data_IF_124686171013
#
_entry.id   IF_124686171013
#
_cell.length_a   1.000
_cell.length_b   1.000
_cell.length_c   1.000
_cell.angle_alpha   90.00
_cell.angle_beta   90.00
_cell.angle_gamma   90.00
#
_symmetry.space_group_name_H-M   'P 1'
#
loop_
_entity.id
_entity.type
_entity.pdbx_description
1 polymer ?
#
# COMPACT_ATOMS: atom_id res chain seq x y z
N UNK A 1 2.62 -9.81 14.95
CA UNK A 1 3.17 -9.18 13.27
C UNK A 1 1.78 -8.01 13.13
N UNK A 2 2.06 -7.24 12.49
CA UNK A 2 1.26 -5.77 12.35
C UNK A 2 0.81 -6.07 10.81
N UNK A 3 0.07 -6.20 10.47
CA UNK A 3 -0.34 -5.78 8.96
C UNK A 3 0.07 -4.36 8.38
N UNK A 4 0.95 -4.28 7.08
CA UNK A 4 1.13 -3.12 6.53
C UNK A 4 0.89 -3.15 5.01
N UNK A 5 0.17 -1.97 4.57
CA UNK A 5 -0.48 -1.79 3.92
C UNK A 5 0.37 -0.60 2.94
N UNK A 6 1.02 -0.78 1.87
CA UNK A 6 1.73 -0.07 0.60
C UNK A 6 0.45 0.98 -0.07
N UNK A 7 0.33 1.88 -0.13
CA UNK A 7 -1.17 2.75 -0.56
C UNK A 7 -0.53 3.93 -1.84
N UNK A 8 -1.45 4.07 -2.66
CA UNK A 8 -1.60 5.21 -3.66
C UNK A 8 -2.74 5.62 -3.58
N UNK A 9 -3.19 7.43 -3.44
CA UNK A 9 -4.45 7.87 -4.13
C UNK A 9 -4.66 7.44 -5.08
N UNK A 10 -6.39 7.23 -5.33
CA UNK A 10 -6.64 6.72 -6.15
C UNK A 10 -6.26 5.51 -6.89
N UNK A 11 -6.09 4.23 -6.92
CA UNK A 11 -5.00 3.39 -6.85
C UNK A 11 -5.66 2.12 -6.16
N UNK A 12 -5.21 1.01 -7.50
CA UNK A 12 -6.18 0.27 -6.58
C UNK A 12 -5.99 -0.71 -4.99
N UNK A 13 -4.93 -0.27 -4.47
CA UNK A 13 -4.81 -0.35 -3.18
C UNK A 13 -5.53 0.23 -1.99
N UNK A 14 -6.82 1.10 -2.59
CA UNK A 14 -8.14 1.54 -2.11
C UNK A 14 -8.94 -0.01 -1.49
N UNK A 15 -8.67 -0.72 -2.27
CA UNK A 15 -9.21 -2.19 -1.81
C UNK A 15 -9.37 -3.11 -0.73
N UNK A 16 -8.12 -2.84 -0.66
CA UNK A 16 -7.54 -4.16 0.68
C UNK A 16 -7.70 -2.61 2.01
N UNK A 17 -7.50 -1.12 1.55
CA UNK A 17 -7.51 -0.20 2.83
C UNK A 17 -9.11 -0.15 3.24
N UNK A 18 -10.44 -0.31 2.37
CA UNK A 18 -11.44 -0.69 2.87
C UNK A 18 -11.87 -1.82 3.13
N UNK A 19 -11.12 -3.34 2.65
CA UNK A 19 -11.55 -4.04 3.60
C UNK A 19 -10.57 -4.13 5.19
N UNK A 20 -9.53 -3.71 5.41
CA UNK A 20 -8.92 -3.90 6.93
C UNK A 20 -9.78 -2.82 7.29
N UNK A 21 -10.34 -1.15 6.94
CA UNK A 21 -11.35 -0.23 7.88
C UNK A 21 -12.43 -1.23 8.26
N UNK A 22 -13.18 -1.95 7.25
CA UNK A 22 -14.54 -3.00 7.62
C UNK A 22 -14.20 -4.15 8.65
N UNK A 23 -12.93 -4.32 8.50
CA UNK A 23 -12.92 -5.44 9.38
C UNK A 23 -12.34 -5.36 11.00
N UNK A 24 -11.92 -3.96 11.43
CA UNK A 24 -11.82 -3.31 12.54
C UNK A 24 -10.30 -3.97 12.52
N UNK A 25 -9.39 -4.09 11.77
CA UNK A 25 -8.29 -4.78 11.76
C UNK A 25 -6.84 -3.75 11.84
N UNK A 26 -6.00 -4.40 12.90
CA UNK A 26 -5.19 -2.87 13.36
C UNK A 26 -3.59 -3.04 12.11
N UNK A 27 -3.02 -2.07 11.05
CA UNK A 27 -2.63 -1.93 10.33
C UNK A 27 -1.81 -0.76 10.30
N UNK A 28 -0.29 -0.79 9.78
CA UNK A 28 0.20 0.08 9.46
C UNK A 28 -0.28 0.56 7.95
N UNK A 29 -0.31 2.18 7.74
CA UNK A 29 -0.41 2.85 6.52
C UNK A 29 0.34 3.42 6.04
N UNK A 30 1.29 2.84 4.87
CA UNK A 30 2.35 3.85 4.34
C UNK A 30 1.70 4.16 2.98
N UNK A 31 1.55 5.78 2.91
CA UNK A 31 1.18 6.23 1.48
C UNK A 31 1.92 7.26 0.89
N UNK A 32 1.92 6.94 -0.46
CA UNK A 32 3.35 6.92 -0.97
C UNK A 32 2.31 8.12 -2.61
N UNK A 33 3.79 8.92 -3.36
CA UNK A 33 3.19 9.25 -4.25
C UNK A 33 2.89 8.31 -5.42
N UNK A 34 1.93 8.33 -6.79
CA UNK A 34 1.74 7.43 -7.71
C UNK A 34 3.13 8.36 -8.92
N UNK A 35 3.52 7.29 -9.54
CA UNK A 35 3.73 5.70 -9.36
C UNK A 35 4.89 4.87 -8.17
N UNK A 36 4.15 4.20 -7.52
CA UNK A 36 5.42 3.88 -6.39
C UNK A 36 6.88 3.50 -6.83
N UNK A 37 7.07 2.63 -7.87
CA UNK A 37 8.15 2.24 -8.32
C UNK A 37 9.29 3.29 -9.00
N UNK A 38 8.68 4.36 -9.24
CA UNK A 38 9.57 5.74 -9.11
C UNK A 38 9.78 6.55 -8.19
N UNK A 39 8.67 6.42 -7.21
CA UNK A 39 8.43 8.02 -5.96
C UNK A 39 9.04 7.35 -4.79
N UNK A 40 9.04 5.75 -4.61
CA UNK A 40 9.57 5.41 -2.94
C UNK A 40 10.64 4.28 -3.13
N UNK A 41 11.51 4.96 -2.72
CA UNK A 41 12.92 4.16 -3.24
C UNK A 41 12.36 2.65 -2.48
N UNK A 42 13.52 1.71 -2.68
CA UNK A 42 13.85 0.10 -2.75
C UNK A 42 12.09 -0.42 -2.48
N UNK A 43 11.36 -0.24 -3.49
CA UNK A 43 9.84 -0.39 -3.58
C UNK A 43 9.53 -2.03 -3.83
N UNK A 44 10.38 -1.86 -5.04
CA UNK A 44 10.61 -2.89 -6.11
C UNK A 44 11.30 -4.27 -4.76
N UNK A 45 11.94 -3.92 -4.34
CA UNK A 45 12.58 -5.26 -3.20
C UNK A 45 11.45 -5.71 -2.43
N UNK A 46 9.88 -5.30 -2.32
CA UNK A 46 8.57 -4.86 -1.43
C UNK A 46 7.84 -5.68 -2.51
N UNK A 47 7.52 -5.26 -3.57
CA UNK A 47 6.55 -5.58 -4.59
C UNK A 47 7.59 -5.07 -6.41
N UNK A 48 7.87 -6.09 -6.41
CA UNK A 48 8.91 -6.28 -8.06
C UNK A 48 8.15 -5.79 -8.73
N UNK A 49 6.54 -6.03 -9.26
CA UNK A 49 5.71 -5.45 -10.32
C UNK A 49 5.94 -4.02 -10.16
N UNK A 50 5.87 -2.97 -8.85
CA UNK A 50 5.81 -1.99 -8.51
C UNK A 50 4.74 -1.16 -8.55
N UNK A 51 3.70 -1.69 -8.20
CA UNK A 51 2.50 -1.46 -8.34
C UNK A 51 1.85 -1.59 -6.98
N UNK A 52 0.85 -0.86 -6.77
CA UNK A 52 -0.25 -0.84 -5.53
C UNK A 52 -2.02 -1.20 -5.53
#
# INVERSE_FOLDING_TARGET
MTIKLYHCPRARSMRPLWTLEEMGLEYELIVMEFPPRATYEGYLGINPLGTV
#
